data_IF_874867813513
#
_entry.id   IF_874867813513
#
_cell.length_a   1.000
_cell.length_b   1.000
_cell.length_c   1.000
_cell.angle_alpha   90.00
_cell.angle_beta   90.00
_cell.angle_gamma   90.00
#
_symmetry.space_group_name_H-M   'P 1'
#
loop_
_entity.id
_entity.type
_entity.pdbx_description
1 polymer ?
#
# COMPACT_ATOMS: atom_id res chain seq x y z
N UNK A 1 -20.86 1.47 -14.27
CA UNK A 1 -19.63 2.32 -15.00
C UNK A 1 -18.95 1.73 -16.04
N UNK A 2 -18.46 2.72 -16.85
CA UNK A 2 -17.72 2.10 -17.80
C UNK A 2 -16.23 2.00 -17.51
N UNK A 3 -15.65 0.80 -18.16
CA UNK A 3 -14.28 0.57 -17.77
C UNK A 3 -13.34 1.62 -18.56
N UNK A 4 -12.76 1.98 -17.67
CA UNK A 4 -11.48 3.58 -18.12
C UNK A 4 -10.65 2.53 -19.11
N UNK A 5 -9.71 2.02 -18.09
CA UNK A 5 -8.45 0.91 -18.20
C UNK A 5 -8.21 -0.23 -17.52
N UNK A 6 -7.95 -1.05 -17.75
CA UNK A 6 -6.84 -2.04 -17.26
C UNK A 6 -5.39 -1.77 -16.94
N UNK A 7 -4.55 -2.10 -16.05
CA UNK A 7 -3.57 -1.50 -15.42
C UNK A 7 -2.88 -2.67 -14.89
N UNK A 8 -1.92 -3.39 -15.28
CA UNK A 8 -1.13 -4.64 -14.44
C UNK A 8 -0.35 -3.50 -13.10
N UNK A 9 -0.07 -3.49 -12.34
CA UNK A 9 0.76 -2.57 -11.20
C UNK A 9 1.99 -3.46 -11.28
N UNK A 10 3.30 -2.68 -11.74
CA UNK A 10 4.19 -4.12 -11.12
C UNK A 10 4.51 -3.46 -9.54
N UNK A 11 4.35 -4.90 -9.20
CA UNK A 11 4.71 -5.19 -7.51
C UNK A 11 5.72 -5.90 -7.28
N UNK A 12 7.05 -5.84 -6.79
CA UNK A 12 8.02 -6.28 -6.81
C UNK A 12 7.53 -8.10 -5.81
N UNK A 13 6.26 -8.21 -4.89
CA UNK A 13 6.37 -9.19 -4.37
C UNK A 13 4.90 -9.80 -4.86
N UNK A 14 4.65 -10.98 -4.81
CA UNK A 14 3.76 -12.15 -5.44
C UNK A 14 2.43 -11.60 -4.97
N UNK A 15 1.57 -11.65 -6.43
CA UNK A 15 -0.14 -11.28 -6.34
C UNK A 15 -1.07 -11.95 -5.27
N UNK A 16 -0.91 -11.65 -4.45
CA UNK A 16 -2.20 -11.65 -3.09
C UNK A 16 -3.12 -10.86 -3.28
N UNK A 17 -4.33 -12.03 -2.41
CA UNK A 17 -5.23 -11.13 -2.30
C UNK A 17 -5.59 -9.38 -1.89
N UNK A 18 -6.13 -8.73 -1.86
CA UNK A 18 -5.48 -7.05 -1.68
C UNK A 18 -7.64 -7.34 -0.50
N UNK A 19 -7.36 -7.10 0.89
CA UNK A 19 -8.54 -7.54 1.56
C UNK A 19 -9.20 -5.74 1.88
N UNK A 20 -7.93 -4.73 1.82
CA UNK A 20 -8.88 -3.39 2.25
C UNK A 20 -8.28 -2.55 1.34
N UNK A 21 -9.03 -1.65 0.87
CA UNK A 21 -8.51 0.18 0.36
C UNK A 21 -8.42 1.31 0.89
N UNK A 22 -8.11 2.21 0.84
CA UNK A 22 -7.69 3.52 1.47
C UNK A 22 -7.48 4.49 0.20
N UNK A 23 -7.84 5.51 0.39
CA UNK A 23 -7.40 7.12 -0.53
C UNK A 23 -7.48 7.90 0.31
N UNK A 24 -6.08 8.76 0.01
CA UNK A 24 -6.18 9.97 0.42
C UNK A 24 -7.47 11.23 0.25
N UNK A 25 -7.49 12.31 0.72
CA UNK A 25 -9.19 13.43 0.54
C UNK A 25 -8.23 13.88 -0.99
N UNK A 26 -7.47 14.00 -1.43
CA UNK A 26 -7.28 14.71 -3.17
C UNK A 26 -7.16 13.11 -3.90
N UNK A 27 -7.47 12.25 -3.79
CA UNK A 27 -7.40 10.95 -4.16
C UNK A 27 -5.93 11.00 -4.98
N UNK A 28 -4.83 11.35 -4.63
CA UNK A 28 -4.15 11.06 -5.54
C UNK A 28 -2.96 9.99 -5.30
N UNK A 29 -3.00 9.04 -3.85
CA UNK A 29 -2.94 8.18 -3.15
C UNK A 29 -3.88 7.14 -3.15
N UNK A 30 -3.34 5.87 -3.65
CA UNK A 30 -4.09 4.60 -3.10
C UNK A 30 -3.43 3.51 -2.24
N UNK A 31 -4.26 3.25 -1.07
CA UNK A 31 -3.42 2.13 -0.42
C UNK A 31 -4.41 1.24 -0.01
N UNK A 32 -3.52 0.14 0.21
CA UNK A 32 -4.53 -1.22 -0.13
C UNK A 32 -3.61 -2.25 1.04
N UNK A 33 -4.23 -2.90 1.52
CA UNK A 33 -4.15 -4.23 2.64
C UNK A 33 -4.28 -5.85 2.21
N UNK A 34 -3.08 -6.56 2.53
CA UNK A 34 -2.95 -7.70 2.02
C UNK A 34 -3.29 -8.82 2.89
N UNK A 35 -4.11 -9.88 2.58
CA UNK A 35 -4.13 -11.02 2.95
C UNK A 35 -2.63 -11.48 3.95
N UNK A 36 -1.76 -11.28 3.06
CA UNK A 36 -0.25 -11.74 3.61
C UNK A 36 0.24 -10.22 4.52
N UNK A 37 -0.46 -9.40 5.06
CA UNK A 37 -0.19 -8.48 6.29
C UNK A 37 0.50 -7.39 5.37
N UNK A 38 0.53 -7.02 4.06
CA UNK A 38 1.35 -6.01 3.27
C UNK A 38 0.57 -5.07 3.22
N UNK A 39 0.98 -3.90 3.50
CA UNK A 39 0.64 -2.48 3.06
C UNK A 39 1.00 -2.24 1.48
N UNK A 40 0.41 -1.51 0.47
CA UNK A 40 0.92 -0.89 -1.04
C UNK A 40 0.19 0.16 -1.44
N UNK A 41 1.70 1.01 -1.34
CA UNK A 41 0.83 2.50 -1.68
C UNK A 41 1.26 2.63 -3.09
N UNK A 42 0.16 3.35 -3.90
CA UNK A 42 0.32 3.67 -5.13
C UNK A 42 0.11 5.06 -5.58
N UNK A 43 0.48 5.73 -6.41
CA UNK A 43 0.65 7.35 -7.21
C UNK A 43 -0.38 7.12 -8.06
N UNK A 44 -1.70 7.31 -7.75
CA UNK A 44 -2.59 7.52 -8.84
C UNK A 44 -3.23 9.01 -9.26
N UNK A 45 -2.90 10.02 -8.96
CA UNK A 45 -2.97 11.17 -9.77
C UNK A 45 -2.71 10.66 -11.11
N UNK A 46 -1.27 11.55 -11.59
CA UNK A 46 -1.57 11.32 -12.85
C UNK A 46 -2.20 10.64 -14.06
N UNK A 47 -2.93 9.09 -13.55
CA UNK A 47 -3.37 8.47 -14.08
C UNK A 47 -4.39 9.25 -14.44
N UNK A 48 -5.19 9.42 -13.06
CA UNK A 48 -6.57 10.38 -12.96
C UNK A 48 -6.96 11.37 -14.23
N UNK A 49 -5.53 12.47 -13.53
CA UNK A 49 -5.52 13.75 -14.78
C UNK A 49 -5.57 13.26 -16.19
N UNK A 50 -5.26 11.81 -16.78
CA UNK A 50 -5.04 11.73 -18.22
C UNK A 50 -4.90 10.37 -18.59
N UNK A 51 -5.78 9.32 -18.30
CA UNK A 51 -5.69 8.16 -18.47
C UNK A 51 -5.61 7.73 -19.98
N UNK A 52 -5.84 8.40 -20.82
CA UNK A 52 -5.63 7.98 -21.87
C UNK A 52 -4.08 7.67 -22.56
N UNK A 53 -2.99 8.77 -21.60
CA UNK A 53 -1.15 8.73 -22.18
C UNK A 53 -0.98 7.71 -21.75
N UNK A 54 -0.14 7.15 -22.53
CA UNK A 54 0.73 5.68 -21.76
C UNK A 54 1.66 5.91 -20.71
N UNK A 55 2.10 6.90 -20.85
CA UNK A 55 3.12 7.97 -19.55
C UNK A 55 2.59 7.69 -18.53
N UNK A 56 1.55 8.01 -18.26
CA UNK A 56 0.24 8.10 -16.72
C UNK A 56 0.00 6.94 -16.36
N UNK A 57 1.07 5.99 -15.84
CA UNK A 57 1.29 4.74 -15.45
C UNK A 57 1.34 4.78 -13.50
N UNK A 58 0.40 4.10 -13.28
CA UNK A 58 0.35 3.99 -11.68
C UNK A 58 1.43 3.51 -11.23
N UNK A 59 2.33 4.60 -10.43
CA UNK A 59 3.28 4.09 -9.85
C UNK A 59 2.96 3.69 -8.46
N UNK A 60 3.58 2.40 -7.81
CA UNK A 60 4.26 1.76 -6.78
C UNK A 60 5.17 2.70 -6.22
N UNK A 61 4.74 3.56 -4.77
CA UNK A 61 5.58 4.25 -4.49
C UNK A 61 6.50 3.90 -2.95
N UNK A 62 5.61 2.91 -2.29
CA UNK A 62 6.43 1.73 -1.00
C UNK A 62 5.37 1.08 -1.23
N UNK A 63 6.04 -0.14 -0.60
CA UNK A 63 5.59 -1.25 -0.37
C UNK A 63 6.03 -2.19 1.08
N UNK A 64 4.86 -2.56 2.24
CA UNK A 64 6.01 -2.84 3.52
C UNK A 64 5.37 -4.31 3.75
N UNK A 65 5.70 -4.87 5.49
CA UNK A 65 4.79 -5.69 5.47
C UNK A 65 4.66 -4.98 7.11
N UNK A 66 3.40 -5.16 7.16
CA UNK A 66 2.66 -3.92 8.35
C UNK A 66 2.68 -5.52 9.29
N UNK A 67 1.76 -6.18 9.18
CA UNK A 67 1.42 -7.53 9.91
C UNK A 67 2.07 -8.74 9.67
N UNK A 68 1.92 -9.73 10.93
CA UNK A 68 2.33 -11.61 10.20
C UNK A 68 1.47 -11.83 9.96
N UNK A 69 0.22 -11.03 9.61
CA UNK A 69 -1.02 -11.79 8.93
C UNK A 69 -2.43 -10.89 8.43
N UNK A 70 -3.31 -11.40 8.18
CA UNK A 70 -4.27 -10.08 7.14
C UNK A 70 -4.10 -9.11 7.55
N UNK A 71 -4.80 -7.99 6.84
CA UNK A 71 -4.83 -6.35 7.28
C UNK A 71 -6.51 -6.43 6.79
N UNK A 72 -7.10 -6.30 7.89
CA UNK A 72 -8.67 -5.92 7.91
C UNK A 72 -9.30 -4.51 7.48
N UNK A 73 -8.23 -4.08 8.16
CA UNK A 73 -8.68 -2.24 7.96
C UNK A 73 -7.29 -1.46 7.65
N UNK A 74 -7.95 -0.24 7.23
CA UNK A 74 -6.57 0.94 7.07
C UNK A 74 -7.26 2.20 6.94
N UNK A 75 -6.38 3.27 8.03
CA UNK A 75 -7.10 4.36 8.05
C UNK A 75 -5.87 5.09 7.63
N UNK A 76 -6.33 6.33 7.04
CA UNK A 76 -4.91 7.45 6.46
C UNK A 76 -5.50 8.47 6.96
N UNK A 77 -4.60 9.26 8.20
CA UNK A 77 -4.76 10.46 8.81
C UNK A 77 -3.66 11.41 7.78
N UNK A 78 -4.10 12.30 6.99
CA UNK A 78 -2.93 12.95 6.32
C UNK A 78 -2.35 14.36 6.68
N UNK A 79 -3.13 14.62 7.69
CA UNK A 79 -2.43 15.75 8.56
C UNK A 79 -1.04 15.70 9.54
N UNK A 80 -1.40 14.47 10.10
CA UNK A 80 -0.37 13.69 10.96
C UNK A 80 1.01 12.83 9.77
N UNK A 81 0.53 12.46 8.86
CA UNK A 81 1.15 11.63 7.64
C UNK A 81 1.54 10.17 8.02
N UNK A 82 0.29 9.79 8.69
CA UNK A 82 0.10 8.28 9.54
C UNK A 82 -0.62 7.36 8.78
N UNK A 83 -0.35 6.01 8.79
CA UNK A 83 -1.72 5.36 8.49
C UNK A 83 -1.64 4.47 9.77
N UNK A 84 -3.05 3.90 10.03
CA UNK A 84 -3.18 2.91 11.04
C UNK A 84 -3.35 1.59 10.01
N UNK A 85 -2.99 0.78 10.64
CA UNK A 85 -3.64 -0.32 10.09
C UNK A 85 -4.25 -1.97 11.32
N UNK A 86 -4.90 -2.95 10.50
CA UNK A 86 -5.38 -3.02 11.70
C UNK A 86 -5.41 -4.56 11.10
N UNK A 87 -5.32 -5.93 11.68
CA UNK A 87 -5.06 -7.32 11.16
C UNK A 87 -5.42 -8.40 12.34
N UNK A 88 -5.73 -9.32 11.67
CA UNK A 88 -6.43 -10.64 12.45
C UNK A 88 -5.32 -10.71 13.14
N UNK A 89 -3.56 -10.09 13.49
CA UNK A 89 -2.86 -10.94 14.43
C UNK A 89 -3.24 -10.65 15.90
N UNK A 90 -4.12 -9.42 16.09
CA UNK A 90 -4.81 -8.75 17.43
C UNK A 90 -3.98 -7.60 17.30
N UNK A 91 -3.65 -6.61 16.58
CA UNK A 91 -2.71 -5.73 16.52
C UNK A 91 -3.30 -4.35 15.71
N UNK A 92 -3.14 -3.33 16.23
CA UNK A 92 -3.55 -2.11 15.76
C UNK A 92 -2.30 -1.18 15.48
N UNK A 93 -1.80 -1.22 14.12
CA UNK A 93 -0.45 -0.56 14.69
C UNK A 93 -0.16 0.80 13.53
N UNK A 94 0.48 1.29 13.97
CA UNK A 94 0.67 2.84 13.38
C UNK A 94 2.43 2.95 12.69
N UNK A 95 1.89 3.76 11.51
CA UNK A 95 3.17 3.84 9.91
C UNK A 95 3.18 4.94 9.89
N UNK A 96 4.07 5.34 9.29
CA UNK A 96 4.47 6.76 8.48
C UNK A 96 3.99 6.54 6.93
N UNK A 97 3.06 7.62 6.67
CA UNK A 97 2.47 7.15 5.12
C UNK A 97 3.22 6.84 3.88
N UNK A 98 3.95 7.27 4.19
CA UNK A 98 5.23 7.76 2.62
C UNK A 98 5.87 7.01 2.77
N UNK A 99 7.13 6.85 3.77
CA UNK A 99 8.34 5.73 3.71
C UNK A 99 8.04 4.32 4.94
N UNK A 100 6.63 4.19 5.35
CA UNK A 100 5.98 2.63 5.54
C UNK A 100 6.82 2.33 6.73
N UNK A 101 7.32 3.49 8.00
CA UNK A 101 8.25 3.80 8.89
C UNK A 101 7.25 3.21 10.25
N UNK A 102 7.96 2.58 11.25
CA UNK A 102 6.80 1.98 12.11
C UNK A 102 7.06 3.05 13.53
N UNK A 103 5.76 3.27 13.63
CA UNK A 103 5.88 4.00 14.82
C UNK A 103 5.56 3.68 16.02
N UNK A 104 4.51 2.16 15.95
CA UNK A 104 4.31 1.40 17.43
C UNK A 104 3.00 0.66 17.20
N UNK A 105 2.58 0.43 18.39
CA UNK A 105 0.92 -0.36 18.09
C UNK A 105 0.06 0.39 19.28
N UNK A 106 -1.16 -0.16 19.11
CA UNK A 106 -2.07 0.28 20.60
C UNK A 106 -2.37 -0.24 21.97
N UNK A 107 -2.08 -0.35 23.20
CA UNK A 107 -1.68 -0.59 24.11
C UNK A 107 0.07 -1.35 24.33
N UNK A 108 0.55 -0.23 23.39
CA UNK A 108 1.98 -0.38 24.50
C UNK A 108 2.02 0.60 25.54
N UNK A 109 3.30 0.09 26.28
CA UNK A 109 3.45 1.30 27.36
C UNK A 109 4.05 2.79 26.94
N UNK A 110 4.92 3.13 25.50
CA UNK A 110 5.74 3.89 25.21
C UNK A 110 4.33 5.12 24.56
N UNK A 111 4.67 6.12 25.28
CA UNK A 111 3.94 7.41 24.02
C UNK A 111 4.42 7.23 22.38
N UNK A 112 3.39 7.04 21.24
CA UNK A 112 4.09 7.78 19.85
C UNK A 112 4.97 8.53 20.11
N UNK A 113 6.04 8.78 19.40
CA UNK A 113 6.69 9.70 18.94
C UNK A 113 6.79 9.85 17.14
N UNK A 114 5.56 10.63 16.69
CA UNK A 114 5.32 10.82 14.91
C UNK A 114 6.16 11.59 14.65
N UNK A 115 6.74 12.32 15.23
CA UNK A 115 8.15 13.53 14.87
C UNK A 115 9.36 13.07 14.24
N UNK A 116 9.66 11.92 15.08
CA UNK A 116 11.30 11.38 15.18
C UNK A 116 10.96 10.11 13.91
N UNK A 117 11.21 10.45 12.85
CA UNK A 117 11.21 9.64 11.35
C UNK A 117 12.47 9.46 11.09
N UNK A 118 13.67 8.91 11.78
CA UNK A 118 14.81 8.87 11.60
C UNK A 118 15.27 7.41 12.00
N UNK A 119 14.24 7.40 13.66
CA UNK A 119 14.28 6.14 13.91
C UNK A 119 13.27 4.77 13.50
N UNK A 120 14.31 4.10 12.66
CA UNK A 120 14.19 2.66 12.01
C UNK A 120 13.90 1.30 13.03
N UNK A 121 12.33 1.35 13.68
CA UNK A 121 12.00 0.55 14.24
C UNK A 121 11.23 -0.68 13.25
N UNK A 122 11.27 -1.79 13.78
CA UNK A 122 10.27 -2.75 13.31
C UNK A 122 9.62 -3.62 14.38
N UNK A 123 8.55 -4.01 14.02
CA UNK A 123 7.77 -4.42 14.65
C UNK A 123 8.72 -6.22 14.78
N UNK A 124 8.85 -6.94 16.09
CA UNK A 124 9.33 -7.62 16.69
C UNK A 124 8.95 -8.92 15.57
N UNK A 125 8.06 -9.03 15.14
CA UNK A 125 7.37 -9.98 14.01
C UNK A 125 7.91 -9.82 12.55
N UNK A 126 7.74 -8.36 12.19
CA UNK A 126 8.58 -8.34 10.46
C UNK A 126 10.10 -8.57 10.67
N UNK A 127 10.63 -8.64 9.57
CA UNK A 127 11.94 -8.98 9.64
C UNK A 127 12.72 -8.07 8.46
N UNK A 128 11.51 -7.04 7.79
CA UNK A 128 11.85 -6.69 6.07
C UNK A 128 11.42 -5.21 7.18
N UNK A 129 12.46 -4.62 6.14
CA UNK A 129 11.98 -2.83 6.02
C UNK A 129 11.52 -2.72 4.91
N UNK A 130 10.65 -1.73 5.01
CA UNK A 130 9.93 -0.96 3.84
C UNK A 130 10.43 -0.77 2.46
N UNK A 131 10.32 -1.60 1.54
CA UNK A 131 10.87 -1.70 -0.15
C UNK A 131 10.43 -0.13 -0.48
N UNK A 132 10.98 1.08 -0.70
CA UNK A 132 10.51 2.01 -1.13
C UNK A 132 11.41 1.78 -2.30
N UNK A 133 10.58 1.87 -2.93
CA UNK A 133 10.72 2.27 -5.01
C UNK A 133 11.44 3.25 -5.42
N UNK A 134 12.79 3.34 -5.28
CA UNK A 134 13.63 3.98 -5.93
C UNK A 134 13.67 3.86 -7.68
N UNK A 135 12.90 4.76 -8.36
CA UNK A 135 12.73 4.40 -9.69
C UNK A 135 14.35 3.85 -10.92
N UNK A 136 13.84 2.81 -10.48
CA UNK A 136 14.30 2.33 -12.38
C UNK A 136 15.00 0.14 -12.04
N UNK A 137 13.84 0.02 -12.40
CA UNK A 137 13.82 -1.45 -12.48
C UNK A 137 13.37 -1.62 -14.27
N UNK A 138 13.90 -2.05 -15.14
CA UNK A 138 13.40 -2.30 -16.06
C UNK A 138 11.89 -2.87 -16.14
N UNK A 139 10.81 -2.78 -16.86
CA UNK A 139 9.58 -3.09 -16.82
C UNK A 139 9.65 -4.53 -17.44
N UNK A 140 9.66 -5.70 -16.68
CA UNK A 140 9.81 -6.66 -17.32
C UNK A 140 8.41 -7.02 -16.74
N UNK A 141 6.93 -7.21 -17.99
CA UNK A 141 5.95 -7.47 -17.82
C UNK A 141 6.12 -9.17 -17.76
N UNK A 142 5.39 -9.40 -16.68
CA UNK A 142 4.87 -10.81 -16.33
C UNK A 142 3.54 -11.17 -16.06
N UNK A 143 3.18 -11.39 -17.47
CA UNK A 143 2.14 -12.38 -17.76
C UNK A 143 1.37 -12.95 -16.41
N UNK A 144 0.74 -12.17 -16.10
CA UNK A 144 -0.24 -13.06 -14.59
C UNK A 144 -1.70 -13.00 -14.87
N UNK A 145 -2.15 -14.28 -14.98
CA UNK A 145 -3.41 -14.67 -15.17
C UNK A 145 -4.11 -14.55 -14.28
N UNK A 146 -5.24 -13.65 -14.35
CA UNK A 146 -5.90 -13.76 -13.48
C UNK A 146 -7.35 -14.56 -13.48
N UNK A 147 -8.17 -14.72 -12.63
CA UNK A 147 -9.33 -15.77 -12.88
C UNK A 147 -10.53 -14.52 -13.00
N UNK A 148 -10.46 -13.52 -12.95
CA UNK A 148 -11.59 -12.66 -13.43
C UNK A 148 -11.67 -12.52 -14.72
N UNK A 149 -12.44 -13.17 -15.02
CA UNK A 149 -13.29 -13.21 -16.28
C UNK A 149 -14.61 -11.94 -16.48
N UNK A 150 -13.76 -10.58 -16.65
CA UNK A 150 -15.64 -9.94 -16.79
C UNK A 150 -15.98 -9.96 -18.38
N UNK A 151 -17.05 -10.73 -18.10
CA UNK A 151 -18.20 -10.54 -19.16
C UNK A 151 -18.20 -9.25 -20.10
N UNK A 152 -17.11 -9.27 -21.23
CA UNK A 152 -16.93 -8.32 -22.53
C UNK A 152 -18.60 -7.98 -23.14
N UNK A 153 -19.49 -8.91 -22.81
CA UNK A 153 -20.51 -8.33 -23.49
C UNK A 153 -21.45 -7.56 -23.06
N UNK A 154 -21.38 -6.44 -23.19
CA UNK A 154 -22.80 -5.43 -23.03
C UNK A 154 -22.10 -4.35 -23.16
#
# INVERSE_FOLDING_TARGET
GSLLKELLPFSEYSSGPLTVLCTDISTELLLAGSKEGRIICWSIASFLEDPQNSKNQVKEKVCWRAHATEVVDLFHEEEKNVVVTASTDGSVRIWHAKNGYYFGYFGQSRKFELSDTNRLILPSDVKKFPAIVRKESKLAEKKVEYPLMLDRDK
#
